data_IF_248350382474
#
_entry.id   IF_248350382474
#
_cell.length_a   1.000
_cell.length_b   1.000
_cell.length_c   1.000
_cell.angle_alpha   90.00
_cell.angle_beta   90.00
_cell.angle_gamma   90.00
#
_symmetry.space_group_name_H-M   'P 1'
#
loop_
_entity.id
_entity.type
_entity.pdbx_description
1 polymer ?
#
# COMPACT_ATOMS: atom_id res chain seq x y z
N UNK A 1 9.36 -18.75 -6.49
CA UNK A 1 8.31 -18.11 -8.03
C UNK A 1 9.46 -18.01 -8.94
N UNK A 2 8.91 -18.30 -10.47
CA UNK A 2 9.55 -18.20 -11.04
C UNK A 2 9.32 -16.57 -11.43
N UNK A 3 10.51 -16.04 -12.42
CA UNK A 3 10.20 -14.84 -13.04
C UNK A 3 8.93 -14.65 -13.85
N UNK A 4 8.82 -15.93 -14.69
CA UNK A 4 7.34 -15.92 -15.51
C UNK A 4 5.92 -15.64 -14.52
N UNK A 5 6.00 -16.21 -13.25
CA UNK A 5 4.90 -16.17 -12.83
C UNK A 5 4.19 -14.24 -12.01
N UNK A 6 4.72 -13.88 -12.47
CA UNK A 6 4.67 -11.95 -12.20
C UNK A 6 4.15 -11.38 -13.09
N UNK A 7 3.14 -10.61 -12.51
CA UNK A 7 2.02 -9.75 -13.48
C UNK A 7 2.54 -8.44 -12.92
N UNK A 8 3.04 -7.37 -13.76
CA UNK A 8 2.96 -5.93 -13.78
C UNK A 8 1.76 -5.16 -13.83
N UNK A 9 1.11 -4.75 -13.17
CA UNK A 9 0.41 -3.87 -13.42
C UNK A 9 0.66 -2.58 -13.29
N UNK A 10 0.79 -1.61 -14.44
CA UNK A 10 0.78 -0.38 -14.33
C UNK A 10 -0.25 0.43 -14.10
N UNK A 11 -0.12 1.31 -13.43
CA UNK A 11 -1.45 2.12 -13.32
C UNK A 11 -1.32 3.79 -13.51
N UNK A 12 -0.92 4.57 -14.68
CA UNK A 12 -0.73 6.12 -14.83
C UNK A 12 -2.02 6.37 -14.84
N UNK A 13 -1.61 7.67 -13.29
CA UNK A 13 -2.86 8.59 -13.10
C UNK A 13 -2.55 9.64 -14.09
N UNK A 14 -2.67 9.54 -15.10
CA UNK A 14 -2.84 10.62 -16.14
C UNK A 14 -1.80 11.70 -16.26
N UNK A 15 -0.15 10.97 -16.04
CA UNK A 15 1.12 11.44 -16.52
C UNK A 15 1.34 12.37 -17.41
N UNK A 16 1.72 13.53 -17.27
CA UNK A 16 1.86 14.91 -18.29
C UNK A 16 3.54 15.06 -18.98
N UNK A 17 4.35 14.02 -18.69
CA UNK A 17 5.64 14.07 -18.18
C UNK A 17 6.07 12.87 -19.33
N UNK A 18 7.53 12.36 -19.51
CA UNK A 18 7.94 11.28 -20.50
C UNK A 18 7.73 9.65 -19.22
N UNK A 19 6.71 9.73 -18.56
CA UNK A 19 6.38 8.30 -17.40
C UNK A 19 5.75 7.64 -18.31
N UNK A 20 4.31 7.92 -18.83
CA UNK A 20 3.77 7.42 -20.52
C UNK A 20 4.17 6.50 -20.81
N UNK A 21 5.48 7.54 -22.07
CA UNK A 21 6.13 6.74 -22.89
C UNK A 21 7.14 5.64 -22.15
N UNK A 22 7.90 5.62 -21.33
CA UNK A 22 8.64 4.98 -20.70
C UNK A 22 7.41 3.73 -20.52
N UNK A 23 6.81 4.00 -19.29
CA UNK A 23 5.74 2.70 -19.20
C UNK A 23 5.17 1.73 -20.83
N UNK A 24 4.85 2.33 -21.99
CA UNK A 24 4.31 1.97 -22.93
C UNK A 24 5.86 1.20 -23.53
N UNK A 25 6.41 1.60 -23.46
CA UNK A 25 8.20 0.88 -23.78
C UNK A 25 8.37 -0.91 -23.14
N UNK A 26 7.79 -0.49 -22.17
CA UNK A 26 8.06 -1.75 -21.07
C UNK A 26 6.86 -2.82 -21.88
N UNK A 27 5.34 -2.52 -22.13
CA UNK A 27 4.46 -3.45 -22.56
C UNK A 27 4.91 -4.21 -23.70
N UNK A 28 6.01 -3.34 -24.60
CA UNK A 28 6.39 -4.11 -25.97
C UNK A 28 7.61 -4.63 -25.45
N UNK A 29 8.45 -4.50 -24.71
CA UNK A 29 9.64 -5.31 -24.32
C UNK A 29 9.22 -6.72 -23.34
N UNK A 30 8.30 -6.66 -22.25
CA UNK A 30 7.85 -7.43 -21.70
C UNK A 30 6.58 -7.68 -21.57
N UNK A 31 6.10 -8.83 -22.02
CA UNK A 31 4.71 -9.17 -21.75
C UNK A 31 3.91 -9.43 -20.30
N UNK A 32 4.72 -9.18 -19.32
CA UNK A 32 4.16 -9.31 -18.24
C UNK A 32 4.14 -8.21 -17.66
N UNK A 33 4.20 -7.11 -18.48
CA UNK A 33 3.60 -5.61 -18.06
C UNK A 33 2.53 -5.18 -18.43
N UNK A 34 1.54 -4.63 -17.79
CA UNK A 34 0.21 -4.21 -18.03
C UNK A 34 0.23 -2.96 -17.80
N UNK A 35 -0.05 -1.84 -18.94
CA UNK A 35 -0.54 -0.74 -18.90
C UNK A 35 -2.17 0.11 -18.53
N UNK A 36 -2.61 0.53 -17.61
CA UNK A 36 -3.45 1.12 -17.59
C UNK A 36 -3.19 2.31 -17.30
N UNK A 37 -4.35 3.08 -18.18
CA UNK A 37 -4.35 4.58 -17.76
C UNK A 37 -6.02 5.46 -17.61
N UNK A 38 -5.71 6.23 -16.52
CA UNK A 38 -7.29 6.99 -16.47
C UNK A 38 -6.99 8.70 -16.26
N UNK A 39 -7.64 9.48 -16.36
CA UNK A 39 -7.15 11.11 -15.79
C UNK A 39 -7.03 11.18 -14.66
N UNK A 40 -6.30 12.49 -14.28
CA UNK A 40 -5.74 12.59 -13.07
C UNK A 40 -6.78 12.31 -11.67
N UNK A 41 -6.65 11.56 -10.82
CA UNK A 41 -7.77 11.60 -10.11
C UNK A 41 -6.79 11.06 -8.63
N UNK A 42 -5.35 10.65 -8.21
CA UNK A 42 -4.77 10.89 -7.34
C UNK A 42 -4.50 9.03 -6.82
N UNK A 43 -3.44 9.39 -6.06
CA UNK A 43 -2.82 7.87 -6.24
C UNK A 43 -3.51 6.73 -5.20
N UNK A 44 -5.14 7.43 -4.81
CA UNK A 44 -5.86 6.14 -4.68
C UNK A 44 -6.71 5.53 -5.37
N UNK A 45 -6.76 6.31 -6.75
CA UNK A 45 -7.16 6.11 -7.89
C UNK A 45 -6.26 5.01 -8.04
N UNK A 46 -5.31 5.42 -8.56
CA UNK A 46 -4.44 4.59 -9.04
C UNK A 46 -4.21 3.55 -8.88
N UNK A 47 -4.29 3.05 -7.45
CA UNK A 47 -4.39 2.23 -6.38
C UNK A 47 -5.24 0.74 -6.62
N UNK A 48 -6.31 1.63 -6.72
CA UNK A 48 -7.44 1.08 -7.15
C UNK A 48 -7.93 0.49 -8.42
N UNK A 49 -7.57 1.48 -9.73
CA UNK A 49 -6.89 0.87 -10.51
C UNK A 49 -6.37 -0.31 -10.96
N UNK A 50 -5.12 -0.49 -10.14
CA UNK A 50 -4.47 -1.68 -10.39
C UNK A 50 -4.86 -2.40 -9.05
N UNK A 51 -5.90 -2.56 -8.72
CA UNK A 51 -6.61 -3.68 -7.60
C UNK A 51 -7.38 -4.11 -8.53
N UNK A 52 -8.03 -3.17 -9.58
CA UNK A 52 -9.12 -3.57 -10.62
C UNK A 52 -8.72 -4.96 -11.98
N UNK A 53 -7.38 -4.69 -11.70
CA UNK A 53 -6.85 -5.37 -12.93
C UNK A 53 -5.41 -6.14 -12.34
N UNK A 54 -5.84 -6.47 -10.82
CA UNK A 54 -5.10 -7.36 -9.97
C UNK A 54 -5.25 -8.92 -10.53
N UNK A 55 -4.94 -10.04 -11.17
CA UNK A 55 -5.09 -11.01 -11.13
C UNK A 55 -4.67 -12.06 -10.62
N UNK A 56 -3.00 -11.76 -9.95
CA UNK A 56 -2.38 -12.68 -9.52
C UNK A 56 -3.33 -13.47 -8.21
N UNK A 57 -2.63 -14.23 -7.89
CA UNK A 57 -3.02 -15.43 -6.36
C UNK A 57 -2.10 -14.43 -5.10
N UNK A 58 -1.23 -13.27 -5.34
CA UNK A 58 -0.96 -12.46 -4.43
C UNK A 58 -0.89 -10.85 -4.99
N UNK A 59 -0.96 -10.35 -4.21
CA UNK A 59 -0.49 -8.67 -4.63
C UNK A 59 -0.02 -7.99 -3.65
N UNK A 60 1.28 -6.90 -4.66
CA UNK A 60 2.32 -6.26 -4.20
C UNK A 60 1.69 -4.84 -4.25
N UNK A 61 1.91 -3.58 -3.59
CA UNK A 61 1.83 -2.31 -4.29
C UNK A 61 3.50 -2.09 -4.00
N UNK A 62 4.00 -1.50 -5.41
CA UNK A 62 5.44 -0.50 -5.41
C UNK A 62 5.03 1.04 -5.95
N UNK A 63 5.87 1.55 -5.12
CA UNK A 63 5.66 3.02 -5.22
C UNK A 63 6.49 3.43 -6.56
N UNK A 64 6.49 4.33 -7.86
CA UNK A 64 6.88 4.41 -9.58
C UNK A 64 8.48 4.62 -8.54
N UNK A 65 8.18 5.42 -7.69
CA UNK A 65 9.80 6.19 -6.99
C UNK A 65 10.70 5.39 -6.76
N UNK A 66 10.32 4.25 -6.03
CA UNK A 66 10.91 2.89 -5.34
C UNK A 66 11.39 1.80 -6.22
N UNK A 67 12.38 1.20 -5.33
CA UNK A 67 12.46 -0.44 -5.64
C UNK A 67 12.41 -1.61 -5.00
N UNK A 68 12.34 -2.44 -5.19
CA UNK A 68 13.06 -3.41 -4.51
C UNK A 68 14.03 -4.47 -4.44
N UNK A 69 14.23 -5.80 -3.96
CA UNK A 69 15.31 -6.14 -4.03
C UNK A 69 14.90 -7.34 -4.99
N UNK A 70 15.87 -7.97 -5.61
CA UNK A 70 15.38 -9.45 -6.73
C UNK A 70 14.63 -10.07 -5.94
N UNK A 71 14.86 -10.89 -4.59
CA UNK A 71 14.78 -12.27 -4.25
C UNK A 71 13.17 -11.48 -2.99
N UNK A 72 12.82 -10.05 -3.27
CA UNK A 72 11.46 -9.49 -2.44
C UNK A 72 10.40 -10.58 -2.49
N UNK A 73 10.12 -11.12 -3.83
CA UNK A 73 8.88 -11.60 -4.37
C UNK A 73 9.15 -13.23 -3.53
N UNK A 74 9.75 -13.61 -3.94
CA UNK A 74 10.27 -14.95 -3.25
C UNK A 74 10.32 -15.39 -1.63
N UNK A 75 11.21 -14.25 -1.04
CA UNK A 75 11.05 -14.02 0.97
C UNK A 75 9.40 -14.35 0.84
N UNK A 76 8.67 -13.07 0.05
CA UNK A 76 7.67 -13.01 0.92
C UNK A 76 6.19 -14.23 0.11
N UNK A 77 6.79 -14.68 -0.98
CA UNK A 77 5.93 -16.06 -1.24
C UNK A 77 6.31 -16.95 0.00
N UNK A 78 7.80 -17.58 -0.12
CA UNK A 78 7.89 -18.25 1.13
C UNK A 78 7.72 -18.06 2.79
N UNK A 79 6.79 -16.83 2.81
CA UNK A 79 6.38 -16.34 4.62
C UNK A 79 4.78 -16.78 4.44
N UNK A 80 4.38 -16.59 3.12
CA UNK A 80 2.85 -16.22 3.16
C UNK A 80 1.84 -17.22 3.49
N UNK A 81 3.10 -18.79 3.66
CA UNK A 81 1.91 -19.81 4.26
C UNK A 81 1.05 -19.57 5.02
N UNK A 82 -0.29 -20.23 5.28
CA UNK A 82 -1.23 -20.20 6.17
C UNK A 82 -1.46 -18.84 7.06
N UNK A 83 -1.35 -17.81 6.29
CA UNK A 83 -1.78 -16.34 6.56
C UNK A 83 -2.12 -15.07 5.35
N UNK A 84 -3.13 -14.54 5.60
CA UNK A 84 -3.36 -13.59 4.53
C UNK A 84 -2.10 -12.62 3.97
N UNK A 85 -1.63 -12.16 4.69
CA UNK A 85 -0.34 -11.18 4.44
C UNK A 85 0.94 -11.45 5.11
N UNK A 86 2.11 -11.07 4.76
CA UNK A 86 3.32 -10.93 4.60
C UNK A 86 3.86 -9.31 4.70
N UNK A 87 3.93 -8.53 5.68
CA UNK A 87 5.08 -7.50 6.10
C UNK A 87 6.33 -7.60 6.48
N UNK A 88 6.83 -7.45 5.27
CA UNK A 88 8.53 -7.11 5.66
C UNK A 88 8.81 -5.94 6.35
N UNK A 89 10.22 -5.29 7.18
CA UNK A 89 10.54 -4.42 7.72
C UNK A 89 10.93 -4.84 9.35
N UNK A 90 11.29 -3.83 9.88
CA UNK A 90 11.62 -3.73 10.99
C UNK A 90 10.14 -3.30 12.26
N UNK A 91 10.04 -4.19 12.56
CA UNK A 91 8.48 -4.17 13.62
C UNK A 91 8.21 -3.82 14.62
N UNK A 92 9.52 -2.90 14.82
CA UNK A 92 9.94 -1.70 15.68
C UNK A 92 9.57 -0.28 15.17
N UNK A 93 9.90 -0.16 13.76
CA UNK A 93 9.86 0.72 13.10
C UNK A 93 8.52 1.39 12.81
N UNK A 94 8.18 2.55 14.27
CA UNK A 94 6.51 2.69 13.92
C UNK A 94 6.11 3.41 12.06
N UNK A 95 7.23 3.93 11.51
CA UNK A 95 6.98 4.19 10.19
C UNK A 95 6.67 3.41 9.48
N UNK A 96 6.47 2.65 9.04
CA UNK A 96 5.85 1.41 8.50
C UNK A 96 5.06 0.28 9.28
N UNK A 97 3.98 1.11 9.84
CA UNK A 97 2.97 0.47 10.71
C UNK A 97 1.70 -0.03 9.51
N UNK A 98 1.61 1.19 8.99
CA UNK A 98 0.43 1.44 7.78
C UNK A 98 0.98 1.44 6.23
N UNK A 99 2.04 1.39 5.95
CA UNK A 99 2.11 1.53 4.86
C UNK A 99 1.88 0.43 4.02
N UNK A 100 1.64 0.30 2.71
CA UNK A 100 1.29 -0.92 1.97
C UNK A 100 2.08 -1.30 0.83
N UNK A 101 3.47 -0.73 0.68
CA UNK A 101 4.29 -0.95 -0.33
C UNK A 101 5.29 -1.99 0.03
N UNK A 102 5.52 -2.44 1.76
CA UNK A 102 6.44 -3.59 2.34
C UNK A 102 5.34 -4.49 2.16
N UNK A 103 4.52 -5.03 1.82
CA UNK A 103 3.52 -5.92 1.49
C UNK A 103 2.90 -7.08 0.97
N UNK A 104 3.09 -8.14 1.20
CA UNK A 104 2.04 -8.89 -0.22
C UNK A 104 1.22 -9.60 0.52
N UNK A 105 -0.02 -9.76 0.02
CA UNK A 105 -1.37 -9.96 0.69
C UNK A 105 -1.79 -11.26 -0.31
N UNK A 106 -2.34 -12.32 0.30
CA UNK A 106 -3.49 -13.09 -0.46
C UNK A 106 -4.28 -11.99 -0.98
N UNK A 107 -4.79 -12.25 -2.61
CA UNK A 107 -5.48 -11.35 -3.42
C UNK A 107 -7.11 -11.56 -2.93
N UNK A 108 -7.41 -12.87 -2.41
CA UNK A 108 -8.97 -13.23 -1.89
C UNK A 108 -9.01 -12.06 -0.12
N UNK A 109 -8.01 -11.98 0.24
CA UNK A 109 -8.01 -11.46 1.73
C UNK A 109 -8.22 -9.95 1.70
N UNK A 110 -7.81 -9.23 0.44
CA UNK A 110 -7.90 -7.91 0.04
C UNK A 110 -9.32 -7.33 -0.46
N UNK A 111 -9.98 -8.83 -1.42
CA UNK A 111 -10.89 -8.61 -2.17
C UNK A 111 -11.92 -7.44 -1.39
N UNK A 112 -12.44 -6.77 -2.19
CA UNK A 112 -13.28 -5.90 -2.35
C UNK A 112 -13.12 -4.15 -1.23
N UNK A 113 -11.63 -4.10 -0.50
CA UNK A 113 -10.72 -3.10 0.03
C UNK A 113 -10.13 -2.52 -0.96
N UNK A 114 -10.85 -1.38 -0.53
CA UNK A 114 -10.48 -0.33 -1.52
C UNK A 114 -10.14 1.40 -1.03
N UNK A 115 -8.84 1.78 -1.67
CA UNK A 115 -8.09 2.92 -0.88
C UNK A 115 -9.34 3.86 -0.85
N UNK A 116 -9.25 4.96 0.05
CA UNK A 116 -10.04 6.12 -0.13
C UNK A 116 -9.84 7.33 -1.06
N UNK A 117 -10.58 7.56 -1.85
CA UNK A 117 -9.88 8.54 -3.27
C UNK A 117 -10.41 10.35 -2.00
N UNK A 118 -9.09 10.86 -2.98
CA UNK A 118 -9.11 12.11 -2.47
C UNK A 118 -8.60 12.96 -0.79
N UNK A 119 -8.29 12.11 -0.30
CA UNK A 119 -7.20 11.58 1.15
C UNK A 119 -5.80 11.43 1.02
N UNK A 120 -5.10 12.40 1.45
CA UNK A 120 -3.87 11.95 1.66
C UNK A 120 -4.01 11.48 3.08
N UNK A 121 -2.71 10.12 3.48
CA UNK A 121 -2.61 9.21 4.15
C UNK A 121 -3.78 7.92 4.30
N UNK A 122 -4.02 7.81 3.12
CA UNK A 122 -5.39 6.56 2.42
C UNK A 122 -4.56 5.45 3.23
N UNK A 123 -3.16 5.17 2.62
CA UNK A 123 -2.80 3.85 3.34
C UNK A 123 -3.13 3.51 5.01
N UNK A 124 -3.36 4.42 5.83
CA UNK A 124 -4.11 4.12 7.17
C UNK A 124 -5.09 3.99 7.38
N UNK A 125 -6.46 4.29 6.49
CA UNK A 125 -7.56 4.10 6.40
C UNK A 125 -7.64 2.27 5.68
N UNK A 126 -6.99 2.59 5.11
CA UNK A 126 -6.84 1.24 4.24
C UNK A 126 -6.34 -0.16 5.07
N UNK A 127 -5.11 0.27 5.92
CA UNK A 127 -4.62 -0.99 6.97
C UNK A 127 -5.61 -1.34 7.83
N UNK A 128 -6.35 -0.31 8.28
CA UNK A 128 -7.54 -0.42 9.53
C UNK A 128 -8.13 -1.12 8.65
N UNK A 129 -8.72 -1.06 7.48
CA UNK A 129 -10.24 -2.03 7.18
C UNK A 129 -9.52 -3.30 6.66
N UNK A 130 -8.36 -3.79 6.44
CA UNK A 130 -7.95 -4.70 6.43
C UNK A 130 -7.46 -5.61 7.87
N UNK A 131 -7.18 -4.48 8.87
CA UNK A 131 -7.00 -5.35 10.20
C UNK A 131 -8.80 -5.64 10.98
N UNK A 132 -9.55 -4.95 10.37
CA UNK A 132 -11.03 -5.09 11.10
C UNK A 132 -11.69 -6.28 10.67
N UNK A 133 -11.21 -6.72 9.38
CA UNK A 133 -11.36 -7.42 8.16
C UNK A 133 -10.56 -9.46 8.67
N UNK A 134 -10.00 -8.94 10.13
CA UNK A 134 -8.98 -9.90 10.83
C UNK A 134 -8.58 -10.77 9.84
N UNK A 135 -7.84 -10.17 9.10
CA UNK A 135 -6.40 -10.93 8.56
C UNK A 135 -5.69 -11.14 9.23
N UNK A 136 -4.89 -12.20 9.22
CA UNK A 136 -4.21 -12.83 9.77
C UNK A 136 -2.49 -12.21 9.04
N UNK A 137 -1.62 -11.97 9.80
CA UNK A 137 -0.50 -11.21 9.32
C UNK A 137 0.98 -11.75 10.15
N UNK A 138 1.79 -12.48 9.23
CA UNK A 138 3.17 -12.74 9.53
C UNK A 138 4.10 -11.70 9.29
N UNK A 139 4.74 -11.33 10.23
CA UNK A 139 5.80 -10.13 9.88
C UNK A 139 7.41 -10.94 9.73
N UNK A 140 8.23 -10.39 8.93
CA UNK A 140 9.44 -10.96 8.53
C UNK A 140 10.74 -10.08 8.84
N UNK A 141 12.23 -10.11 9.43
CA UNK A 141 12.78 -9.47 9.22
C UNK A 141 13.28 -9.58 8.18
N UNK A 142 12.71 -8.74 6.75
CA UNK A 142 13.69 -8.71 5.69
C UNK A 142 13.71 -7.19 5.15
N UNK A 143 14.39 -6.73 4.95
CA UNK A 143 14.61 -5.39 4.08
C UNK A 143 14.88 -5.52 3.00
N UNK A 144 13.75 -5.31 2.11
CA UNK A 144 13.94 -5.73 0.22
C UNK A 144 13.04 -4.52 -0.77
N UNK A 145 12.39 -3.43 0.23
CA UNK A 145 11.72 -2.50 -0.48
C UNK A 145 13.18 -0.98 -0.13
N UNK A 146 13.28 -0.72 -0.95
CA UNK A 146 14.16 0.92 -1.21
C UNK A 146 13.50 1.45 -1.22
N UNK A 147 12.99 2.63 -0.31
CA UNK A 147 12.99 3.43 -0.26
C UNK A 147 13.51 5.08 -0.65
N UNK A 148 13.43 5.80 -1.56
CA UNK A 148 13.75 6.82 -2.44
C UNK A 148 13.58 8.07 -1.95
N UNK A 149 14.26 8.67 -1.42
CA UNK A 149 13.70 9.73 -0.74
C UNK A 149 13.61 11.27 -1.69
N UNK A 150 12.22 11.21 -2.14
CA UNK A 150 11.41 12.55 -2.87
C UNK A 150 11.23 13.86 -2.21
N UNK A 151 12.21 15.14 -1.90
CA UNK A 151 11.91 16.39 -1.33
C UNK A 151 10.58 16.87 -1.50
N UNK A 152 9.75 16.38 -3.27
CA UNK A 152 8.78 16.50 -3.64
C UNK A 152 7.33 16.06 -3.35
N UNK A 153 7.87 14.96 -2.63
CA UNK A 153 6.41 14.02 -2.43
C UNK A 153 5.35 14.42 -1.54
N UNK A 154 4.12 14.01 -1.66
CA UNK A 154 3.73 14.48 -0.62
C UNK A 154 3.82 14.22 0.94
N UNK A 155 4.66 12.99 1.67
CA UNK A 155 4.30 13.29 2.70
C UNK A 155 6.02 13.71 3.32
N UNK A 156 6.66 14.60 2.53
CA UNK A 156 8.13 15.09 2.47
C UNK A 156 7.08 16.79 3.28
N UNK A 157 5.99 16.67 3.19
CA UNK A 157 5.55 18.15 4.28
C UNK A 157 4.41 17.78 5.07
N UNK A 158 4.15 18.74 5.74
CA UNK A 158 2.99 18.77 6.94
C UNK A 158 1.75 18.87 6.34
N UNK A 159 1.29 17.64 6.25
CA UNK A 159 -0.65 18.22 5.84
C UNK A 159 -1.70 18.41 7.62
N UNK A 160 -1.79 19.14 7.85
CA UNK A 160 -2.30 19.65 9.42
C UNK A 160 -3.62 19.26 8.68
N UNK A 161 -4.45 19.32 7.84
CA UNK A 161 -6.16 19.15 7.42
C UNK A 161 -5.95 17.78 7.23
N UNK A 162 -5.04 17.41 6.31
CA UNK A 162 -5.27 16.22 6.11
C UNK A 162 -5.05 15.01 7.14
N UNK A 163 -4.20 15.33 8.24
CA UNK A 163 -3.90 14.60 9.46
C UNK A 163 -5.62 14.52 9.86
N UNK A 164 -6.48 15.53 10.36
CA UNK A 164 -7.46 15.65 11.08
C UNK A 164 -8.29 15.11 10.05
N UNK A 165 -8.51 15.06 8.83
CA UNK A 165 -9.26 14.45 8.27
C UNK A 165 -9.08 12.75 8.64
N UNK A 166 -7.92 12.31 8.22
CA UNK A 166 -8.04 10.81 9.11
C UNK A 166 -8.16 10.55 10.54
N UNK A 167 -7.48 11.54 11.30
CA UNK A 167 -8.61 11.13 12.88
C UNK A 167 -10.04 10.95 12.88
N UNK A 168 -10.53 12.36 11.99
CA UNK A 168 -11.32 11.80 12.07
C UNK A 168 -12.28 10.69 11.22
N UNK A 169 -12.26 10.34 10.34
CA UNK A 169 -12.47 9.12 9.66
C UNK A 169 -12.12 8.19 10.59
N UNK A 170 -11.13 7.89 11.07
CA UNK A 170 -10.53 6.56 12.26
C UNK A 170 -11.76 7.05 13.91
N UNK A 171 -12.01 8.11 14.07
CA UNK A 171 -13.29 8.27 15.11
C UNK A 171 -14.16 7.81 14.69
N UNK A 172 -14.95 8.46 13.55
CA UNK A 172 -16.47 7.99 12.93
C UNK A 172 -16.35 6.57 12.86
N UNK A 173 -15.42 5.78 12.17
CA UNK A 173 -15.11 4.01 11.61
C UNK A 173 -15.29 3.57 13.41
N UNK A 174 -14.66 4.25 14.57
CA UNK A 174 -14.67 3.65 15.99
C UNK A 174 -15.88 3.29 16.22
N UNK A 175 -16.91 4.27 16.30
CA UNK A 175 -18.50 4.00 16.51
C UNK A 175 -19.22 2.99 16.42
N UNK A 176 -18.71 2.56 14.96
CA UNK A 176 -19.54 1.27 14.92
C UNK A 176 -18.67 0.19 14.77
N UNK A 177 -17.04 0.15 15.62
CA UNK A 177 -17.19 -0.97 15.56
C UNK A 177 -16.47 -1.96 16.78
N UNK A 178 -16.60 -3.19 16.77
CA UNK A 178 -16.21 -4.36 17.79
C UNK A 178 -15.27 -3.39 18.77
N UNK A 179 -15.42 -4.67 20.13
CA UNK A 179 -14.29 -4.15 21.27
C UNK A 179 -13.36 -4.35 20.79
N UNK A 180 -12.73 -5.19 19.61
CA UNK A 180 -11.20 -5.22 19.05
C UNK A 180 -10.91 -4.12 18.07
N UNK A 181 -12.15 -3.90 17.11
CA UNK A 181 -11.67 -3.10 16.20
C UNK A 181 -11.29 -1.72 16.89
N UNK A 182 -12.87 -0.90 18.46
CA UNK A 182 -12.01 -0.34 18.98
C UNK A 182 -11.01 -0.30 19.31
N UNK A 183 -9.98 -0.84 20.09
CA UNK A 183 -8.97 -1.27 20.34
C UNK A 183 -7.77 -0.94 18.95
N UNK A 184 -8.22 -1.35 17.92
CA UNK A 184 -7.30 -1.48 17.03
C UNK A 184 -7.37 0.40 16.61
N UNK A 185 -8.57 0.90 16.38
CA UNK A 185 -8.13 1.73 15.97
C UNK A 185 -7.98 2.89 17.40
N UNK A 186 -8.17 2.71 18.19
CA UNK A 186 -7.50 3.42 19.35
C UNK A 186 -5.78 3.52 19.08
N UNK A 187 -5.67 2.36 19.03
CA UNK A 187 -4.08 2.04 19.29
C UNK A 187 -3.92 2.66 17.89
N UNK A 188 -3.81 2.85 16.90
CA UNK A 188 -3.82 3.99 15.30
C UNK A 188 -3.63 5.17 15.10
N UNK A 189 -4.73 5.82 16.20
CA UNK A 189 -5.15 7.01 16.66
C UNK A 189 -4.03 7.42 17.41
N UNK A 190 -3.47 6.97 18.21
CA UNK A 190 -2.38 6.99 19.11
C UNK A 190 -1.03 6.99 18.73
N UNK A 191 -0.91 6.04 17.60
CA UNK A 191 0.76 5.50 17.04
C UNK A 191 0.43 7.44 16.13
N UNK A 192 -0.24 7.40 15.04
CA UNK A 192 -0.59 8.57 14.39
C UNK A 192 -0.02 9.82 15.23
N UNK A 193 -0.87 9.74 16.53
CA UNK A 193 -0.76 11.63 17.18
C UNK A 193 0.52 11.37 17.17
N UNK A 194 1.22 10.56 17.91
CA UNK A 194 2.93 10.49 17.96
C UNK A 194 3.97 11.24 16.86
N UNK A 195 3.23 10.31 15.88
CA UNK A 195 3.97 10.52 14.39
C UNK A 195 3.83 12.44 13.82
N UNK A 196 2.77 12.90 14.24
CA UNK A 196 2.39 14.10 13.46
C UNK A 196 3.11 15.11 14.15
N UNK A 197 3.39 15.01 15.78
CA UNK A 197 3.85 15.35 16.57
C UNK A 197 5.57 15.59 16.53
N UNK A 198 5.74 14.91 15.63
CA UNK A 198 7.26 14.79 15.36
C UNK A 198 8.18 15.32 14.19
N UNK A 199 7.11 15.25 13.25
CA UNK A 199 6.88 15.85 12.17
C UNK A 199 6.61 17.29 11.76
#
# INVERSE_FOLDING_TARGET
VGAADVCIVVADDGSTDGSLAIAKSYTVRDPRVELYRQPHAGQSAARNLGLKHAHGEYVAFVDADDTIAPDWCEKHVEAIEGVDYVQSGNPRNRYQYTVVWNRLYRREAITGLLFPEGMIYEDVLWSVDLWLSKASCRVIRYNGYHYTANPESTTAHSHPEAQKCVLQALRAKRKGASMRGKFIIAYTICRLKLHFIRS
#
